data_IF_090349335862
#
_entry.id   IF_090349335862
#
_cell.length_a   1.000
_cell.length_b   1.000
_cell.length_c   1.000
_cell.angle_alpha   90.00
_cell.angle_beta   90.00
_cell.angle_gamma   90.00
#
_symmetry.space_group_name_H-M   'P 1'
#
loop_
_entity.id
_entity.type
_entity.pdbx_description
1 polymer ?
#
# COMPACT_ATOMS: atom_id res chain seq x y z
N UNK A 1 -2.73 28.11 -9.79
CA UNK A 1 -4.07 27.44 -9.31
C UNK A 1 -4.00 28.08 -7.58
N UNK A 2 -3.94 29.15 -6.72
CA UNK A 2 -4.16 29.37 -5.14
C UNK A 2 -5.55 28.12 -4.68
N UNK A 3 -4.83 26.74 -3.79
CA UNK A 3 -5.52 26.35 -3.21
C UNK A 3 -6.22 27.24 -2.39
N UNK A 4 -7.45 27.50 -2.29
CA UNK A 4 -8.60 28.11 -1.57
C UNK A 4 -8.36 27.16 0.22
N UNK A 5 -8.11 27.96 0.93
CA UNK A 5 -7.95 27.66 2.41
C UNK A 5 -9.15 26.81 2.71
N UNK A 6 -9.12 25.29 2.82
CA UNK A 6 -9.91 24.39 3.21
C UNK A 6 -10.14 24.71 5.26
N UNK A 7 -10.83 25.43 5.25
CA UNK A 7 -10.52 25.78 6.78
C UNK A 7 -11.25 23.90 7.12
N UNK A 8 -9.83 23.62 8.12
CA UNK A 8 -9.92 22.29 8.12
C UNK A 8 -11.01 21.50 9.11
N UNK A 9 -11.90 20.79 8.12
CA UNK A 9 -13.19 20.89 9.44
C UNK A 9 -13.03 20.33 11.00
N UNK A 10 -12.01 20.18 11.17
CA UNK A 10 -11.76 20.16 12.91
C UNK A 10 -12.43 21.74 13.44
N UNK A 11 -11.50 22.59 12.65
CA UNK A 11 -12.19 23.76 13.38
C UNK A 11 -13.09 24.25 13.47
N UNK A 12 -13.88 23.99 12.45
CA UNK A 12 -15.22 24.14 12.41
C UNK A 12 -16.09 23.53 13.46
N UNK A 13 -15.70 22.69 13.79
CA UNK A 13 -16.29 21.17 14.49
C UNK A 13 -15.82 22.09 16.01
N UNK A 14 -14.88 22.05 16.33
CA UNK A 14 -14.31 23.11 18.05
C UNK A 14 -14.85 24.11 17.97
N UNK A 15 -15.48 24.61 16.75
CA UNK A 15 -15.75 26.46 17.18
C UNK A 15 -17.41 26.07 17.16
N UNK A 16 -17.82 25.42 17.06
CA UNK A 16 -19.35 25.18 16.57
C UNK A 16 -19.18 24.14 18.44
N UNK A 17 -19.07 23.38 18.41
CA UNK A 17 -18.70 22.81 20.17
C UNK A 17 -18.74 23.92 21.09
N UNK A 18 -17.52 24.35 21.13
CA UNK A 18 -17.50 25.85 22.32
C UNK A 18 -18.77 26.87 21.92
N UNK A 19 -19.43 27.14 20.98
CA UNK A 19 -20.50 27.60 20.75
C UNK A 19 -21.77 26.90 21.62
N UNK A 20 -22.18 25.85 21.21
CA UNK A 20 -22.75 24.97 22.09
C UNK A 20 -22.55 25.16 23.29
N UNK A 21 -21.09 24.89 23.92
CA UNK A 21 -21.51 24.55 25.56
C UNK A 21 -21.80 26.20 26.28
N UNK A 22 -20.70 27.12 25.17
CA UNK A 22 -21.91 28.85 25.86
C UNK A 22 -22.96 28.95 25.73
N UNK A 23 -23.95 28.44 24.90
CA UNK A 23 -25.32 28.12 25.19
C UNK A 23 -25.65 27.63 25.72
N UNK A 24 -25.53 26.55 26.38
CA UNK A 24 -25.63 25.23 27.91
C UNK A 24 -25.57 26.79 28.63
N UNK A 25 -24.07 27.29 28.87
CA UNK A 25 -24.15 27.89 30.24
C UNK A 25 -25.05 29.07 30.34
N UNK A 26 -25.38 29.87 29.04
CA UNK A 26 -26.50 31.03 29.23
C UNK A 26 -27.35 30.62 29.75
N UNK A 27 -28.22 29.56 29.32
CA UNK A 27 -29.30 28.80 29.54
C UNK A 27 -29.08 28.71 30.70
N UNK A 28 -28.32 27.75 31.36
CA UNK A 28 -28.04 27.34 32.97
C UNK A 28 -27.74 28.40 34.11
N UNK A 29 -27.46 29.57 33.83
CA UNK A 29 -27.47 30.99 34.43
C UNK A 29 -28.32 31.80 34.55
N UNK A 30 -29.48 31.01 33.54
CA UNK A 30 -30.22 32.17 32.98
C UNK A 30 -29.82 33.40 33.24
N UNK A 31 -28.66 33.97 32.24
CA UNK A 31 -27.94 34.66 32.10
C UNK A 31 -29.03 36.22 31.62
N UNK A 32 -30.22 35.73 30.34
CA UNK A 32 -31.17 37.19 30.31
C UNK A 32 -31.57 37.59 30.60
N UNK A 33 -32.26 36.51 32.02
CA UNK A 33 -32.98 37.55 32.91
C UNK A 33 -32.10 38.54 34.05
N UNK A 34 -30.59 38.00 34.28
CA UNK A 34 -29.71 38.91 34.93
C UNK A 34 -29.31 40.13 34.32
N UNK A 35 -29.37 39.89 32.89
CA UNK A 35 -29.30 41.54 31.93
C UNK A 35 -30.42 42.06 31.56
N UNK A 36 -31.79 41.62 32.35
CA UNK A 36 -33.17 42.43 32.24
C UNK A 36 -33.95 42.43 30.92
N UNK A 37 -33.46 40.91 30.33
CA UNK A 37 -34.22 40.65 29.20
C UNK A 37 -35.61 40.19 28.99
N UNK A 38 -36.40 40.22 28.43
CA UNK A 38 -37.72 40.12 29.13
C UNK A 38 -38.14 38.69 27.98
N UNK A 39 -37.68 37.24 28.58
CA UNK A 39 -37.39 36.29 28.14
C UNK A 39 -39.05 36.02 27.54
N UNK A 40 -40.31 36.33 28.39
CA UNK A 40 -41.73 35.93 28.08
C UNK A 40 -41.84 36.64 26.21
N UNK A 41 -41.17 37.22 25.79
CA UNK A 41 -41.39 37.66 24.32
C UNK A 41 -40.73 36.50 23.41
N UNK A 42 -39.56 36.12 23.94
CA UNK A 42 -39.01 34.69 23.09
C UNK A 42 -39.58 33.73 22.92
N UNK A 43 -39.89 32.58 22.11
CA UNK A 43 -40.67 32.03 21.44
C UNK A 43 -40.01 30.55 21.80
N UNK A 44 -39.79 29.66 23.01
CA UNK A 44 -39.28 28.84 23.37
C UNK A 44 -39.49 27.88 23.05
N UNK A 45 -40.11 27.91 21.52
CA UNK A 45 -40.55 26.38 20.79
C UNK A 45 -38.83 26.51 19.97
N UNK A 46 -39.36 27.68 19.11
CA UNK A 46 -38.45 28.32 18.02
C UNK A 46 -37.43 27.75 19.02
N UNK A 47 -37.31 28.36 19.73
CA UNK A 47 -35.52 28.10 20.50
C UNK A 47 -34.83 26.96 20.52
N UNK A 48 -36.02 26.00 20.90
CA UNK A 48 -36.02 24.41 20.95
C UNK A 48 -35.78 23.78 20.06
N UNK A 49 -36.58 24.13 18.76
CA UNK A 49 -36.19 23.57 17.31
C UNK A 49 -34.46 24.40 16.86
N UNK A 50 -33.99 24.92 16.88
CA UNK A 50 -32.54 26.05 16.79
C UNK A 50 -31.54 25.07 17.40
N UNK A 51 -32.08 24.90 18.76
CA UNK A 51 -31.00 23.88 19.42
C UNK A 51 -30.80 22.65 19.02
N UNK A 52 -31.81 21.46 19.43
CA UNK A 52 -31.63 20.85 18.21
C UNK A 52 -31.28 20.69 17.06
N UNK A 53 -31.57 21.77 16.00
CA UNK A 53 -31.09 21.71 14.83
C UNK A 53 -29.05 21.74 14.19
N UNK A 54 -29.01 22.54 15.88
CA UNK A 54 -27.85 22.86 15.89
C UNK A 54 -26.82 21.33 16.78
N UNK A 55 -27.56 20.85 17.39
CA UNK A 55 -26.89 19.40 17.93
C UNK A 55 -27.03 18.41 17.02
N UNK A 56 -27.88 18.15 16.18
CA UNK A 56 -27.97 17.39 14.85
C UNK A 56 -27.07 17.64 14.13
N UNK A 57 -26.68 18.62 13.70
CA UNK A 57 -25.64 19.30 12.46
C UNK A 57 -24.06 18.76 13.49
N UNK A 58 -24.23 19.35 14.44
CA UNK A 58 -22.57 18.57 15.35
C UNK A 58 -22.81 17.03 15.08
N UNK A 59 -23.66 16.04 16.06
CA UNK A 59 -23.35 15.43 15.60
C UNK A 59 -23.55 14.69 14.38
N UNK A 60 -23.73 15.24 13.37
CA UNK A 60 -23.75 14.56 11.83
C UNK A 60 -22.14 14.90 11.34
N UNK A 61 -21.62 16.10 11.82
CA UNK A 61 -20.12 16.80 11.31
C UNK A 61 -19.15 15.81 11.86
N UNK A 62 -19.41 15.41 13.84
CA UNK A 62 -18.50 14.52 14.28
C UNK A 62 -18.79 12.92 13.50
N UNK A 63 -19.44 12.34 12.86
CA UNK A 63 -19.61 11.33 12.58
C UNK A 63 -19.18 11.53 11.83
N UNK A 64 -19.26 12.22 10.27
CA UNK A 64 -18.38 12.20 9.23
C UNK A 64 -17.06 12.24 9.45
N UNK A 65 -16.96 13.50 9.99
CA UNK A 65 -15.08 13.41 10.23
C UNK A 65 -14.67 11.78 10.67
N UNK A 66 -15.17 11.05 12.06
CA UNK A 66 -14.56 9.81 12.36
C UNK A 66 -14.88 8.87 11.43
N UNK A 67 -15.63 9.12 10.18
CA UNK A 67 -16.20 7.98 9.25
C UNK A 67 -14.65 7.71 7.88
N UNK A 68 -14.23 9.53 8.04
CA UNK A 68 -13.29 10.33 6.89
C UNK A 68 -12.27 10.19 8.02
N UNK A 69 -11.61 9.94 9.05
CA UNK A 69 -10.44 9.72 9.40
C UNK A 69 -10.31 8.29 8.92
N UNK A 70 -11.25 7.45 9.64
CA UNK A 70 -11.14 5.95 9.56
C UNK A 70 -11.05 5.48 8.20
N UNK A 71 -11.70 6.44 7.23
CA UNK A 71 -11.51 5.62 5.42
C UNK A 71 -9.92 6.10 5.26
N UNK A 72 -9.40 7.01 5.28
CA UNK A 72 -8.04 7.48 5.18
C UNK A 72 -6.71 6.68 5.87
N UNK A 73 -7.19 6.10 6.88
CA UNK A 73 -6.14 5.36 7.94
C UNK A 73 -6.20 4.03 7.31
N UNK A 74 -7.67 3.62 6.97
CA UNK A 74 -7.95 2.11 6.18
C UNK A 74 -7.04 2.37 4.73
N UNK A 75 -7.56 3.47 4.33
CA UNK A 75 -6.57 3.24 2.76
C UNK A 75 -5.22 3.12 2.90
N UNK A 76 -4.50 4.25 3.85
CA UNK A 76 -3.56 4.52 4.09
C UNK A 76 -2.56 2.74 4.24
N UNK A 77 -3.40 2.01 5.53
CA UNK A 77 -3.23 0.65 5.87
C UNK A 77 -3.08 -0.31 5.04
N UNK A 78 -4.14 -0.06 3.69
CA UNK A 78 -4.19 -1.03 2.60
C UNK A 78 -3.11 -0.92 1.57
N UNK A 79 -2.42 0.46 1.36
CA UNK A 79 -1.32 1.24 0.90
C UNK A 79 -0.08 0.78 0.92
N UNK A 80 0.20 0.31 2.18
CA UNK A 80 1.16 -0.09 2.77
C UNK A 80 1.78 -1.38 3.01
N UNK A 81 0.11 -2.17 2.78
CA UNK A 81 0.45 -3.33 2.59
C UNK A 81 0.67 -3.87 1.14
N UNK A 82 0.03 -2.72 0.08
CA UNK A 82 0.39 -3.42 -0.99
C UNK A 82 1.84 -3.33 -1.54
N UNK A 83 2.64 -2.24 -0.81
CA UNK A 83 3.76 -1.81 -1.12
C UNK A 83 4.87 -2.97 -0.06
N UNK A 84 4.11 -3.50 1.04
CA UNK A 84 5.17 -4.99 1.79
C UNK A 84 4.83 -6.00 0.50
N UNK A 85 3.52 -6.49 -0.11
CA UNK A 85 3.57 -7.87 -0.56
C UNK A 85 4.78 -7.56 -1.86
N UNK A 86 4.20 -6.00 -2.29
CA UNK A 86 5.66 -6.24 -4.07
C UNK A 86 6.72 -5.85 -3.34
N UNK A 87 7.39 -6.33 -1.80
CA UNK A 87 8.74 -5.59 -1.37
C UNK A 87 9.24 -7.05 -1.42
N UNK A 88 8.17 -7.73 -0.78
CA UNK A 88 8.44 -9.25 -0.36
C UNK A 88 8.76 -10.03 -1.78
N UNK A 89 8.03 -10.05 -2.50
CA UNK A 89 7.86 -10.67 -4.01
C UNK A 89 9.38 -9.96 -4.80
N UNK A 90 9.35 -9.11 -4.62
CA UNK A 90 11.05 -8.58 -4.98
C UNK A 90 11.96 -9.03 -4.34
N UNK A 91 12.19 -9.12 -3.06
CA UNK A 91 13.17 -9.89 -2.12
C UNK A 91 12.85 -11.00 -2.56
N UNK A 92 11.88 -11.81 -2.63
CA UNK A 92 11.90 -13.13 -2.84
C UNK A 92 12.91 -13.35 -4.64
N UNK A 93 12.51 -12.84 -4.90
CA UNK A 93 13.08 -13.15 -6.86
C UNK A 93 14.77 -12.58 -6.57
N UNK A 94 14.93 -12.11 -6.07
CA UNK A 94 16.55 -11.58 -5.84
C UNK A 94 17.19 -12.90 -5.01
N UNK A 95 16.66 -13.54 -3.59
CA UNK A 95 17.20 -14.38 -2.95
C UNK A 95 17.13 -15.82 -4.09
N UNK A 96 16.15 -16.16 -4.44
CA UNK A 96 16.10 -17.22 -5.63
C UNK A 96 16.90 -17.02 -7.03
N UNK A 97 17.10 -15.84 -7.75
CA UNK A 97 18.17 -15.93 -8.15
C UNK A 97 19.49 -15.88 -7.52
N UNK A 98 19.86 -15.87 -6.42
CA UNK A 98 21.16 -15.80 -6.45
C UNK A 98 21.53 -17.46 -5.73
N UNK A 99 20.33 -17.74 -5.25
CA UNK A 99 20.12 -19.07 -4.85
C UNK A 99 20.77 -20.31 -6.36
N UNK A 100 20.06 -19.81 -7.54
CA UNK A 100 20.38 -20.31 -8.60
C UNK A 100 22.00 -20.34 -9.25
N UNK A 101 22.45 -19.54 -8.49
CA UNK A 101 24.05 -19.92 -8.39
C UNK A 101 24.92 -20.55 -7.92
N UNK A 102 24.72 -21.57 -6.81
CA UNK A 102 24.86 -22.36 -5.99
C UNK A 102 24.92 -23.79 -6.27
N UNK A 103 25.97 -24.11 -6.26
CA UNK A 103 26.41 -25.45 -6.67
C UNK A 103 25.40 -26.64 -6.75
N UNK A 104 24.98 -26.52 -5.09
CA UNK A 104 23.53 -26.67 -4.73
C UNK A 104 22.54 -26.96 -6.11
N UNK A 105 22.28 -26.15 -6.08
CA UNK A 105 20.79 -26.03 -6.98
C UNK A 105 21.29 -26.44 -8.20
N UNK A 106 22.44 -26.05 -8.70
CA UNK A 106 22.72 -26.66 -10.04
C UNK A 106 23.25 -28.65 -10.08
N UNK A 107 23.21 -28.83 -9.38
CA UNK A 107 22.90 -30.57 -9.54
C UNK A 107 21.77 -30.89 -9.33
N UNK A 108 20.83 -30.01 -8.40
CA UNK A 108 19.35 -30.10 -8.80
C UNK A 108 18.87 -29.62 -9.83
N UNK A 109 18.75 -28.70 -10.42
CA UNK A 109 18.84 -28.77 -12.17
C UNK A 109 18.90 -29.52 -13.21
N UNK A 110 20.70 -30.09 -12.95
CA UNK A 110 20.90 -31.23 -13.71
C UNK A 110 20.13 -32.67 -13.89
N UNK A 111 20.09 -33.18 -12.33
CA UNK A 111 19.07 -34.12 -11.92
C UNK A 111 17.62 -34.11 -12.46
N UNK A 112 17.27 -32.91 -11.96
CA UNK A 112 15.21 -33.07 -12.74
C UNK A 112 15.09 -32.62 -13.38
N UNK A 113 15.63 -31.96 -14.39
CA UNK A 113 15.30 -31.35 -15.60
C UNK A 113 15.83 -32.34 -16.93
N UNK A 114 15.18 -32.62 -17.47
CA UNK A 114 15.49 -33.33 -19.08
C UNK A 114 15.16 -32.26 -20.35
N UNK A 115 16.75 -32.44 -21.62
CA UNK A 115 16.17 -31.13 -22.50
C UNK A 115 15.99 -32.58 -23.63
N UNK A 116 15.14 -32.33 -24.77
CA UNK A 116 14.82 -33.35 -25.24
C UNK A 116 15.02 -32.49 -26.63
N UNK A 117 16.59 -33.14 -27.65
CA UNK A 117 16.94 -32.79 -28.24
C UNK A 117 15.92 -32.63 -29.90
N UNK A 118 15.37 -33.66 -29.60
CA UNK A 118 14.31 -33.79 -30.73
C UNK A 118 13.30 -32.91 -31.01
N UNK A 119 12.54 -32.29 -29.51
CA UNK A 119 11.87 -31.42 -30.01
C UNK A 119 12.71 -29.85 -29.38
N UNK A 120 13.18 -29.89 -28.95
CA UNK A 120 14.07 -28.64 -28.48
C UNK A 120 13.67 -27.78 -26.82
N UNK A 121 12.73 -28.70 -26.72
CA UNK A 121 12.18 -28.30 -25.42
C UNK A 121 12.55 -29.11 -24.09
N UNK A 122 12.31 -28.38 -23.00
CA UNK A 122 12.85 -28.57 -21.30
C UNK A 122 11.55 -28.98 -20.66
N UNK A 123 11.92 -30.39 -20.03
CA UNK A 123 10.93 -30.47 -19.42
C UNK A 123 11.43 -30.50 -17.68
N UNK A 124 10.44 -29.22 -17.10
CA UNK A 124 10.91 -28.71 -15.38
C UNK A 124 10.79 -29.67 -14.81
N UNK A 125 11.43 -30.24 -13.71
CA UNK A 125 11.53 -30.67 -12.36
C UNK A 125 10.47 -29.81 -11.20
N UNK A 126 10.05 -30.43 -10.36
CA UNK A 126 9.01 -29.60 -9.09
C UNK A 126 9.52 -28.43 -8.90
N UNK A 127 11.10 -28.71 -8.76
CA UNK A 127 12.04 -27.44 -7.99
C UNK A 127 11.99 -26.35 -8.60
N UNK A 128 11.96 -26.51 -9.92
CA UNK A 128 11.81 -25.02 -10.98
C UNK A 128 10.80 -24.54 -10.86
N UNK A 129 9.65 -25.55 -11.28
CA UNK A 129 8.11 -25.04 -10.84
C UNK A 129 7.54 -23.91 -10.03
N UNK A 130 8.36 -24.78 -8.84
CA UNK A 130 8.05 -23.97 -7.62
C UNK A 130 8.94 -22.58 -7.93
N UNK A 131 10.71 -22.57 -8.25
CA UNK A 131 10.96 -21.32 -8.63
C UNK A 131 10.40 -20.14 -9.24
N UNK A 132 9.53 -20.66 -10.34
CA UNK A 132 9.11 -20.09 -11.04
C UNK A 132 7.97 -19.35 -10.39
N UNK A 133 7.19 -19.67 -9.57
CA UNK A 133 5.95 -19.17 -9.06
C UNK A 133 6.26 -18.56 -7.80
N UNK A 134 7.04 -19.49 -6.83
CA UNK A 134 7.13 -19.27 -5.65
C UNK A 134 7.03 -17.55 -5.26
N UNK A 135 7.65 -16.23 -5.86
CA UNK A 135 7.59 -14.74 -5.42
C UNK A 135 6.30 -13.86 -5.65
N UNK A 136 5.43 -14.71 -6.44
CA UNK A 136 4.25 -14.78 -7.19
C UNK A 136 3.18 -14.97 -6.95
N UNK A 137 3.17 -15.47 -5.75
CA UNK A 137 1.47 -16.37 -4.95
C UNK A 137 0.50 -15.73 -4.70
N UNK A 138 0.90 -14.35 -4.34
CA UNK A 138 0.03 -13.06 -4.00
C UNK A 138 -0.50 -11.99 -5.23
N UNK A 139 -0.16 -13.07 -6.30
CA UNK A 139 -0.59 -12.03 -7.94
C UNK A 139 -1.95 -11.42 -7.72
N UNK A 140 -2.81 -12.84 -7.35
CA UNK A 140 -4.58 -11.99 -7.58
C UNK A 140 -4.89 -11.20 -6.53
N UNK A 141 -4.29 -10.77 -5.79
CA UNK A 141 -4.29 -9.79 -4.34
C UNK A 141 -3.76 -8.91 -5.18
N UNK A 142 -2.47 -8.33 -5.61
CA UNK A 142 -1.98 -7.48 -6.08
C UNK A 142 -2.57 -7.14 -7.18
N UNK A 143 -3.35 -7.98 -8.34
CA UNK A 143 -4.04 -7.46 -9.45
C UNK A 143 -5.37 -6.39 -8.83
N UNK A 144 -5.54 -7.39 -7.69
CA UNK A 144 -7.26 -6.54 -6.74
C UNK A 144 -6.83 -5.42 -6.28
N UNK A 145 -6.12 -5.39 -5.24
CA UNK A 145 -5.56 -3.91 -4.99
C UNK A 145 -5.03 -2.93 -5.74
N UNK A 146 -5.08 -3.45 -7.34
CA UNK A 146 -4.65 -2.14 -8.20
C UNK A 146 -6.02 -1.93 -8.59
N UNK A 147 -7.16 -2.59 -8.75
CA UNK A 147 -8.59 -2.11 -9.20
C UNK A 147 -9.30 -1.27 -8.16
N UNK A 148 -8.88 -1.48 -7.23
CA UNK A 148 -9.24 -1.06 -6.20
C UNK A 148 -8.69 0.52 -5.96
N UNK A 149 -7.76 0.79 -6.82
CA UNK A 149 -6.89 1.87 -6.87
C UNK A 149 -5.92 2.23 -5.98
N UNK A 150 -5.71 1.03 -5.02
CA UNK A 150 -4.57 1.03 -3.95
C UNK A 150 -3.34 0.78 -4.50
N UNK A 151 -3.37 0.26 -5.50
CA UNK A 151 -1.78 0.39 -5.90
C UNK A 151 -1.85 1.37 -7.46
N UNK A 152 -0.77 2.16 -7.88
CA UNK A 152 -0.91 2.74 -8.99
C UNK A 152 -0.62 1.73 -10.48
N UNK A 153 -1.51 2.16 -11.37
CA UNK A 153 -1.27 1.10 -12.65
C UNK A 153 0.59 0.71 -13.05
N UNK A 154 1.12 2.10 -12.90
CA UNK A 154 2.85 2.07 -13.27
C UNK A 154 3.42 1.11 -12.29
N UNK A 155 2.99 0.93 -10.91
CA UNK A 155 3.32 -0.49 -9.93
C UNK A 155 3.10 -1.64 -10.44
N UNK A 156 1.70 -1.88 -11.24
CA UNK A 156 1.25 -3.24 -11.37
C UNK A 156 1.92 -3.14 -12.63
N UNK A 157 1.38 -2.85 -13.44
CA UNK A 157 2.60 -2.80 -14.99
C UNK A 157 4.22 -2.99 -14.76
N UNK A 158 4.96 -2.50 -14.05
CA UNK A 158 6.09 -2.82 -13.30
C UNK A 158 6.29 -4.34 -12.77
N UNK A 159 5.08 -4.37 -12.03
CA UNK A 159 5.26 -6.35 -11.19
C UNK A 159 5.40 -7.16 -12.55
N UNK A 160 4.20 -6.68 -13.21
CA UNK A 160 3.77 -7.85 -14.26
C UNK A 160 4.98 -8.21 -15.13
N UNK A 161 5.88 -6.94 -15.57
CA UNK A 161 6.94 -7.06 -16.32
C UNK A 161 7.78 -7.85 -15.78
N UNK A 162 8.61 -7.73 -14.69
CA UNK A 162 9.30 -8.07 -13.34
C UNK A 162 8.95 -9.65 -13.46
N UNK A 163 7.58 -9.81 -13.18
CA UNK A 163 7.68 -11.24 -13.37
C UNK A 163 7.66 -11.62 -14.35
N UNK A 164 6.97 -11.35 -15.72
CA UNK A 164 7.76 -11.76 -17.00
C UNK A 164 8.86 -12.18 -17.31
N UNK A 165 9.93 -11.09 -17.15
CA UNK A 165 11.25 -11.71 -16.93
C UNK A 165 12.38 -12.51 -16.14
N UNK A 166 11.47 -12.51 -15.17
CA UNK A 166 11.78 -13.91 -14.32
C UNK A 166 11.78 -14.73 -14.08
N UNK A 167 10.35 -15.11 -14.65
CA UNK A 167 10.23 -16.47 -15.40
C UNK A 167 10.73 -16.90 -16.62
N UNK A 168 11.36 -16.23 -17.57
CA UNK A 168 12.08 -16.14 -18.83
C UNK A 168 13.47 -16.62 -18.16
N UNK A 169 13.88 -15.78 -17.27
CA UNK A 169 15.17 -15.74 -16.95
C UNK A 169 15.11 -17.42 -15.97
N UNK A 170 14.63 -17.74 -15.16
CA UNK A 170 14.69 -18.76 -14.35
C UNK A 170 14.51 -20.06 -16.02
N UNK A 171 13.23 -20.07 -16.67
CA UNK A 171 13.64 -21.13 -17.46
C UNK A 171 14.69 -21.06 -18.21
N UNK A 172 14.85 -20.02 -18.83
CA UNK A 172 15.92 -19.82 -19.45
C UNK A 172 17.33 -20.43 -18.92
N UNK A 173 18.28 -20.40 -17.31
CA UNK A 173 18.70 -20.92 -16.77
C UNK A 173 18.59 -21.91 -16.49
N UNK A 174 17.71 -23.17 -16.56
CA UNK A 174 17.26 -24.18 -16.39
C UNK A 174 17.46 -25.05 -17.69
N UNK A 175 17.30 -24.17 -18.57
CA UNK A 175 16.93 -25.14 -20.09
C UNK A 175 18.68 -25.00 -20.37
N UNK A 176 19.56 -24.07 -20.34
CA UNK A 176 20.70 -23.71 -20.43
C UNK A 176 21.79 -24.80 -19.42
N UNK A 177 21.55 -25.10 -18.57
CA UNK A 177 21.64 -26.15 -17.42
C UNK A 177 21.80 -27.32 -17.94
N UNK A 178 21.08 -27.89 -18.49
CA UNK A 178 20.05 -29.16 -19.12
C UNK A 178 20.41 -29.31 -20.38
N UNK A 179 20.90 -28.00 -21.35
CA UNK A 179 21.07 -28.46 -22.57
C UNK A 179 22.50 -28.60 -23.05
N UNK A 180 24.13 -27.97 -21.98
CA UNK A 180 25.16 -28.32 -22.38
C UNK A 180 25.81 -28.65 -21.52
N UNK A 181 27.27 -29.05 -21.28
CA UNK A 181 27.99 -29.84 -20.85
C UNK A 181 28.56 -29.26 -19.86
N UNK A 182 29.17 -27.78 -20.33
CA UNK A 182 30.08 -27.14 -19.31
C UNK A 182 28.86 -26.00 -18.77
N UNK A 183 27.65 -26.70 -18.05
CA UNK A 183 26.65 -26.09 -17.41
C UNK A 183 26.95 -24.83 -16.55
N UNK A 184 28.27 -24.72 -15.94
CA UNK A 184 29.08 -23.57 -14.97
C UNK A 184 29.53 -22.50 -15.88
N UNK A 185 29.95 -22.37 -16.66
CA UNK A 185 29.79 -21.43 -18.03
C UNK A 185 29.06 -20.97 -18.47
N UNK A 186 27.73 -21.43 -18.90
CA UNK A 186 26.97 -20.99 -19.22
C UNK A 186 25.89 -20.57 -18.71
N UNK A 187 25.64 -20.92 -17.14
CA UNK A 187 24.62 -20.67 -16.36
C UNK A 187 25.10 -18.98 -16.08
N UNK A 188 27.22 -18.95 -16.04
CA UNK A 188 27.53 -17.76 -15.73
C UNK A 188 27.17 -16.73 -16.85
N UNK A 189 27.51 -16.89 -17.93
CA UNK A 189 26.92 -16.02 -19.38
C UNK A 189 25.03 -15.96 -19.48
N UNK A 190 24.57 -16.78 -18.92
CA UNK A 190 23.39 -16.18 -18.58
C UNK A 190 22.60 -15.62 -17.45
N UNK A 191 23.50 -15.79 -16.14
CA UNK A 191 23.39 -14.56 -15.18
C UNK A 191 23.71 -13.01 -15.51
N UNK A 192 24.75 -12.71 -16.47
CA UNK A 192 25.33 -11.80 -16.50
C UNK A 192 24.42 -11.08 -17.74
N UNK A 193 23.87 -11.81 -18.61
CA UNK A 193 23.10 -11.45 -20.06
C UNK A 193 21.74 -10.85 -19.49
N UNK A 194 20.73 -11.74 -18.76
CA UNK A 194 19.95 -11.72 -18.35
C UNK A 194 19.35 -11.25 -16.82
N UNK A 195 20.92 -11.88 -16.05
CA UNK A 195 20.31 -11.91 -14.42
C UNK A 195 20.69 -10.84 -13.62
N UNK A 196 21.78 -10.05 -14.37
CA UNK A 196 22.20 -8.50 -13.77
C UNK A 196 21.30 -7.72 -14.16
N UNK A 197 20.74 -7.24 -15.46
CA UNK A 197 19.71 -6.11 -15.56
C UNK A 197 18.50 -6.65 -15.21
N UNK A 198 17.89 -7.90 -15.10
CA UNK A 198 17.04 -8.49 -13.88
C UNK A 198 16.72 -7.74 -12.21
N UNK A 199 17.77 -8.02 -12.03
CA UNK A 199 18.05 -7.88 -10.43
C UNK A 199 18.35 -6.03 -10.07
N UNK A 200 18.85 -5.33 -11.48
CA UNK A 200 19.41 -4.02 -11.41
C UNK A 200 17.51 -3.17 -10.96
N UNK A 201 16.58 -3.95 -12.38
CA UNK A 201 15.46 -3.44 -12.46
C UNK A 201 14.73 -3.85 -11.13
N UNK A 202 14.93 -5.02 -10.79
CA UNK A 202 14.42 -5.21 -9.47
C UNK A 202 14.82 -3.87 -7.85
N UNK A 203 15.83 -4.20 -7.77
CA UNK A 203 16.64 -2.90 -7.20
C UNK A 203 16.04 -1.64 -7.53
N UNK A 204 15.80 -1.04 -8.20
CA UNK A 204 15.14 -0.04 -8.82
C UNK A 204 14.09 0.32 -8.34
N UNK A 205 13.18 -1.03 -8.54
CA UNK A 205 11.39 -0.69 -8.17
C UNK A 205 11.52 -0.74 -6.40
N UNK A 206 12.27 -1.79 -5.59
CA UNK A 206 12.44 -1.65 -4.45
C UNK A 206 12.67 0.05 -4.11
N UNK A 207 13.96 0.63 -4.50
CA UNK A 207 14.32 2.03 -3.95
C UNK A 207 12.69 3.05 -3.74
N UNK A 208 12.12 2.56 -5.35
CA UNK A 208 10.70 3.48 -5.22
C UNK A 208 9.92 3.36 -4.16
N UNK A 209 9.98 1.90 -3.95
CA UNK A 209 9.27 1.78 -2.88
C UNK A 209 9.17 1.99 -1.81
N UNK A 210 10.52 2.10 -0.93
CA UNK A 210 11.40 2.40 0.37
C UNK A 210 10.87 4.10 0.18
N UNK A 211 11.33 4.63 -0.87
CA UNK A 211 11.46 5.85 -1.37
C UNK A 211 9.85 6.95 -0.64
N UNK A 212 8.82 6.16 -1.43
CA UNK A 212 7.42 6.25 -1.19
C UNK A 212 7.13 6.08 0.21
N UNK A 213 7.35 5.15 1.14
CA UNK A 213 7.22 4.91 2.46
C UNK A 213 7.79 6.22 3.22
N UNK A 214 9.19 6.38 2.92
CA UNK A 214 9.94 7.59 3.72
C UNK A 214 9.34 8.77 3.27
N UNK A 215 8.35 9.02 2.00
CA UNK A 215 7.42 10.38 2.03
C UNK A 215 6.49 10.59 2.71
N UNK A 216 5.92 9.36 3.17
CA UNK A 216 4.62 8.97 3.44
C UNK A 216 4.87 9.29 5.32
N UNK A 217 5.72 8.72 5.81
CA UNK A 217 6.09 8.85 6.83
C UNK A 217 6.06 10.75 7.14
N UNK A 218 7.09 11.30 6.59
CA UNK A 218 6.95 12.55 6.81
C UNK A 218 5.98 13.42 6.46
N UNK A 219 5.08 13.14 6.08
CA UNK A 219 3.99 13.71 5.88
C UNK A 219 2.88 13.45 6.80
N UNK A 220 2.96 12.86 7.79
CA UNK A 220 1.78 12.42 8.64
C UNK A 220 2.00 13.37 9.75
N UNK A 221 0.66 13.98 9.87
CA UNK A 221 0.77 15.10 10.98
C UNK A 221 1.33 14.58 12.45
N UNK A 222 2.08 14.85 12.97
CA UNK A 222 3.28 14.44 14.12
C UNK A 222 2.09 15.12 15.46
N UNK A 223 0.93 14.48 15.35
CA UNK A 223 0.11 14.76 16.24
C UNK A 223 -0.08 13.47 17.03
N UNK A 224 1.20 12.85 17.91
CA UNK A 224 1.49 12.60 18.74
C UNK A 224 2.61 12.28 19.36
N UNK A 225 3.34 13.44 20.14
CA UNK A 225 4.71 13.17 20.61
C UNK A 225 4.56 14.28 21.57
N UNK A 226 3.71 14.64 22.55
CA UNK A 226 3.93 15.91 23.74
C UNK A 226 2.85 14.96 24.55
N UNK A 227 2.87 13.75 25.18
CA UNK A 227 2.40 14.28 27.01
C UNK A 227 2.91 12.77 27.17
N UNK A 228 4.10 13.26 28.26
CA UNK A 228 4.71 12.61 29.44
C UNK A 228 4.94 13.56 30.04
#
# INVERSE_FOLDING_TARGET
MKKKPQLSSPIVIIITYILFILYLLVDYFNIPSILGIDVSRINTDLLGIIANSAIAIVVFSLGYYFVEQWNIKRTENQRNYASMILQNNYTDCLDFMKQLKTPQTLHIIKKTCNFDESTGKTSYGSFIKYLYNAPFKNESEIIQLSKDGLLPTEQLKAYLDIKSRYQAYIGGFASTCCAFEDSDKNAKLMSLAQGEPLSDQINEQLSILLNLKTRRSNHAPQHHRKAV
#
